data_IF_160489738419
#
_entry.id   IF_160489738419
#
_cell.length_a   1.000
_cell.length_b   1.000
_cell.length_c   1.000
_cell.angle_alpha   90.00
_cell.angle_beta   90.00
_cell.angle_gamma   90.00
#
_symmetry.space_group_name_H-M   'P 1'
#
loop_
_entity.id
_entity.type
_entity.pdbx_description
1 polymer ?
#
# COMPACT_ATOMS: atom_id res chain seq x y z
N UNK A 1 -14.04 10.56 44.56
CA UNK A 1 -14.02 10.32 43.72
C UNK A 1 -12.77 10.04 43.10
N UNK A 2 -12.34 8.76 42.92
CA UNK A 2 -10.93 8.36 42.50
C UNK A 2 -10.58 8.34 40.40
N UNK A 3 -10.01 9.22 39.73
CA UNK A 3 -10.02 9.35 38.75
C UNK A 3 -8.64 8.19 38.57
N UNK A 4 -9.26 7.18 37.75
CA UNK A 4 -8.53 6.19 37.21
C UNK A 4 -7.64 6.65 35.89
N UNK A 5 -6.61 7.29 36.11
CA UNK A 5 -5.89 7.51 35.28
C UNK A 5 -5.46 6.29 34.45
N UNK A 6 -5.77 5.45 33.13
CA UNK A 6 -5.67 4.43 32.50
C UNK A 6 -3.59 5.00 32.39
N UNK A 7 -3.80 3.85 31.89
CA UNK A 7 -1.95 3.97 31.42
C UNK A 7 -1.52 4.75 30.40
N UNK A 8 -1.16 5.63 30.28
CA UNK A 8 -0.70 6.73 29.25
C UNK A 8 -0.16 5.94 27.89
N UNK A 9 -0.80 5.65 26.88
CA UNK A 9 -0.59 4.94 26.05
C UNK A 9 0.49 5.91 25.51
N UNK A 10 2.05 5.07 25.67
CA UNK A 10 3.09 6.04 24.95
C UNK A 10 3.17 6.00 23.22
N UNK A 11 2.13 5.73 22.42
CA UNK A 11 1.80 5.64 21.21
C UNK A 11 0.92 6.66 21.05
N UNK A 12 0.21 7.54 21.79
CA UNK A 12 -0.64 8.85 21.51
C UNK A 12 0.45 9.71 21.44
N UNK A 13 1.02 9.58 20.05
CA UNK A 13 1.83 10.45 19.49
C UNK A 13 0.93 11.79 18.83
N UNK A 14 1.32 12.76 19.50
CA UNK A 14 0.11 14.28 19.65
C UNK A 14 -0.29 14.79 17.87
N UNK A 15 -0.92 13.52 17.03
CA UNK A 15 -0.77 13.84 15.79
C UNK A 15 -2.26 14.42 15.27
N UNK A 16 -3.31 14.68 16.43
CA UNK A 16 -4.47 15.19 16.59
C UNK A 16 -4.26 16.37 16.11
N UNK A 17 -4.36 17.16 15.19
CA UNK A 17 -4.62 18.79 15.49
C UNK A 17 -5.74 18.89 16.14
N UNK A 18 -5.79 20.03 17.86
CA UNK A 18 -5.83 20.59 18.03
C UNK A 18 -6.75 21.37 17.65
N UNK A 19 -8.12 21.48 17.27
CA UNK A 19 -8.93 22.13 16.34
C UNK A 19 -9.83 21.48 15.22
N UNK A 20 -10.88 20.80 16.10
CA UNK A 20 -11.95 20.37 15.57
C UNK A 20 -12.04 19.00 14.88
N UNK A 21 -12.93 18.18 15.02
CA UNK A 21 -13.26 16.91 14.09
C UNK A 21 -13.02 17.10 12.44
N UNK A 22 -12.47 16.49 12.06
CA UNK A 22 -12.77 16.30 10.23
C UNK A 22 -14.20 16.34 9.77
N UNK A 23 -13.93 17.53 8.71
CA UNK A 23 -15.54 17.47 8.17
C UNK A 23 -16.26 16.29 7.56
N UNK A 24 -17.33 16.18 7.42
CA UNK A 24 -17.63 15.03 5.99
C UNK A 24 -16.99 15.16 5.05
N UNK A 25 -16.83 16.19 4.18
CA UNK A 25 -16.01 16.31 2.93
C UNK A 25 -14.88 15.92 3.23
N UNK A 26 -14.25 15.98 4.38
CA UNK A 26 -12.32 15.82 4.45
C UNK A 26 -12.47 14.20 4.55
N UNK A 27 -13.29 13.35 5.42
CA UNK A 27 -13.73 12.07 5.45
C UNK A 27 -13.79 11.31 4.02
N UNK A 28 -14.69 11.56 3.39
CA UNK A 28 -14.63 11.46 1.94
C UNK A 28 -13.66 11.37 1.02
N UNK A 29 -13.17 12.73 1.25
CA UNK A 29 -11.78 12.74 0.38
C UNK A 29 -10.56 11.55 0.97
N UNK A 30 -10.52 11.24 1.86
CA UNK A 30 -9.60 10.68 2.64
C UNK A 30 -10.00 9.40 2.48
N UNK A 31 -11.35 9.10 2.48
CA UNK A 31 -11.79 7.28 2.20
C UNK A 31 -11.66 7.18 0.66
N UNK A 32 -11.75 7.66 -0.42
CA UNK A 32 -11.92 8.15 -1.59
C UNK A 32 -10.25 7.89 -1.88
N UNK A 33 -9.47 8.59 -1.22
CA UNK A 33 -7.75 8.23 -1.50
C UNK A 33 -7.27 6.67 -1.34
N UNK A 34 -7.80 6.26 -0.53
CA UNK A 34 -7.67 4.48 -0.23
C UNK A 34 -8.64 3.81 -0.93
N UNK A 35 -10.18 4.02 -1.49
CA UNK A 35 -10.40 3.16 -1.68
C UNK A 35 -10.56 2.86 -3.81
N UNK A 36 -10.44 4.45 -4.53
CA UNK A 36 -9.55 4.98 -5.88
C UNK A 36 -8.52 4.32 -5.96
N UNK A 37 -7.83 3.94 -5.07
CA UNK A 37 -6.18 3.34 -5.45
C UNK A 37 -6.39 2.03 -6.07
N UNK A 38 -7.50 0.99 -5.26
CA UNK A 38 -7.31 -0.08 -5.60
C UNK A 38 -7.80 -0.31 -7.21
N UNK A 39 -8.08 0.77 -7.94
CA UNK A 39 -8.83 0.45 -9.69
C UNK A 39 -7.74 1.27 -10.12
N UNK A 40 -7.06 2.46 -9.67
CA UNK A 40 -6.26 3.71 -10.57
C UNK A 40 -4.92 3.39 -10.14
N UNK A 41 -4.71 2.39 -8.84
CA UNK A 41 -3.14 2.57 -8.56
C UNK A 41 -3.01 4.21 -7.85
N UNK A 42 -1.43 4.62 -7.87
CA UNK A 42 -0.90 5.55 -7.47
C UNK A 42 -1.61 6.94 -8.13
N UNK A 43 -2.55 7.50 -9.31
CA UNK A 43 -2.53 8.54 -9.58
C UNK A 43 -3.84 8.87 -8.95
N UNK A 44 -5.06 7.94 -8.48
CA UNK A 44 -6.31 8.97 -8.05
C UNK A 44 -5.23 9.44 -6.14
N UNK A 45 -4.66 8.76 -5.73
CA UNK A 45 -4.25 9.33 -4.04
C UNK A 45 -3.25 10.37 -4.17
N UNK A 46 -2.66 10.72 -5.48
CA UNK A 46 -1.54 12.17 -5.91
C UNK A 46 -2.36 12.96 -5.84
N UNK A 47 -3.30 12.70 -7.10
CA UNK A 47 -4.27 13.65 -7.45
C UNK A 47 -5.22 14.31 -6.05
N UNK A 48 -5.94 13.78 -5.03
CA UNK A 48 -6.35 13.87 -4.44
C UNK A 48 -5.24 14.72 -3.13
N UNK A 49 -4.24 14.36 -3.05
CA UNK A 49 -3.14 15.14 -2.18
C UNK A 49 -2.89 16.31 -2.99
N UNK A 50 -2.87 16.28 -3.64
CA UNK A 50 -2.40 18.10 -4.56
C UNK A 50 -3.73 18.66 -4.43
N UNK A 51 -4.74 18.40 -4.94
CA UNK A 51 -6.07 18.81 -4.24
C UNK A 51 -6.52 19.42 -3.09
N UNK A 52 -6.46 18.25 -2.19
CA UNK A 52 -7.11 18.71 -0.82
C UNK A 52 -5.48 18.88 0.25
N UNK A 53 -4.64 19.75 -0.66
CA UNK A 53 -3.37 19.69 0.38
C UNK A 53 -3.34 20.66 1.10
N UNK A 54 -4.54 20.92 1.56
CA UNK A 54 -4.76 22.39 2.60
C UNK A 54 -5.58 21.86 3.65
N UNK A 55 -5.93 20.44 3.81
CA UNK A 55 -6.26 19.82 4.79
C UNK A 55 -5.22 19.25 5.17
N UNK A 56 -5.02 18.97 6.26
CA UNK A 56 -4.18 18.00 6.31
C UNK A 56 -4.32 16.67 7.23
N UNK A 57 -6.11 16.51 7.35
CA UNK A 57 -6.35 14.89 7.45
C UNK A 57 -6.54 14.42 6.00
N UNK A 58 -7.04 15.00 4.97
CA UNK A 58 -6.80 14.46 3.89
C UNK A 58 -5.39 14.23 2.89
N UNK A 59 -4.75 15.35 3.42
CA UNK A 59 -2.90 15.48 3.08
C UNK A 59 -2.09 13.97 3.53
N UNK A 60 -2.75 13.45 4.77
CA UNK A 60 -2.30 12.29 5.17
C UNK A 60 -2.65 11.35 4.81
N UNK A 61 -3.74 10.89 4.75
CA UNK A 61 -4.62 9.70 4.28
C UNK A 61 -3.69 9.43 2.56
N UNK A 62 -3.98 10.62 1.53
CA UNK A 62 -3.99 10.53 0.82
C UNK A 62 -1.92 10.51 0.29
N UNK A 63 -1.20 11.30 1.16
CA UNK A 63 -0.07 10.47 0.90
C UNK A 63 0.36 9.18 1.49
N UNK A 64 -0.44 8.84 2.80
CA UNK A 64 -0.38 7.64 2.96
C UNK A 64 -0.50 6.42 2.21
N UNK A 65 -1.78 6.39 1.58
CA UNK A 65 -2.38 5.74 0.25
C UNK A 65 -1.43 5.84 -1.06
N UNK A 66 -0.63 7.13 -1.51
CA UNK A 66 0.39 6.74 -2.51
C UNK A 66 1.77 6.63 -2.26
N UNK A 67 2.05 6.21 -0.60
CA UNK A 67 3.81 5.80 -0.45
C UNK A 67 3.41 4.16 -0.37
N UNK A 68 1.81 3.39 0.07
CA UNK A 68 1.65 2.57 -0.09
C UNK A 68 2.00 1.92 -1.36
N UNK A 69 1.46 2.37 -2.48
CA UNK A 69 0.35 2.37 -4.06
C UNK A 69 2.49 1.81 -4.88
N UNK A 70 3.13 3.16 -4.52
CA UNK A 70 4.41 2.95 -5.06
C UNK A 70 5.67 2.04 -4.24
N UNK A 71 5.16 1.72 -3.11
CA UNK A 71 6.18 0.46 -2.32
C UNK A 71 5.39 -0.79 -3.02
N UNK A 72 3.88 -0.82 -3.18
CA UNK A 72 3.43 -1.89 -3.64
C UNK A 72 3.47 -2.18 -5.36
N UNK A 73 3.84 -1.08 -6.02
CA UNK A 73 4.40 -1.61 -7.35
C UNK A 73 5.44 -1.96 -7.16
N UNK A 74 6.90 -1.10 -6.85
CA UNK A 74 8.21 -1.54 -6.48
C UNK A 74 8.41 -3.03 -6.25
N UNK A 75 7.74 -3.51 -5.55
CA UNK A 75 7.60 -5.10 -4.92
C UNK A 75 7.09 -5.42 -6.29
N UNK A 76 5.98 -5.44 -6.85
CA UNK A 76 5.73 -6.25 -8.22
C UNK A 76 6.50 -5.96 -9.38
N UNK A 77 7.08 -4.64 -9.16
CA UNK A 77 8.11 -4.89 -10.59
C UNK A 77 9.25 -5.54 -10.25
N UNK A 78 9.60 -5.43 -9.22
CA UNK A 78 11.12 -6.87 -8.87
C UNK A 78 10.55 -8.09 -8.99
N UNK A 79 9.32 -8.33 -8.48
CA UNK A 79 9.08 -9.98 -8.52
C UNK A 79 9.06 -9.92 -9.22
N UNK A 80 8.26 -9.44 -10.13
CA UNK A 80 8.44 -9.84 -11.96
C UNK A 80 9.62 -9.95 -12.75
N UNK A 81 10.29 -8.94 -12.77
CA UNK A 81 11.64 -8.88 -12.89
C UNK A 81 12.45 -9.87 -13.00
N UNK A 82 12.51 -10.56 -11.55
CA UNK A 82 13.58 -11.81 -10.90
C UNK A 82 12.46 -13.64 -11.58
N UNK A 83 10.91 -13.19 -11.77
CA UNK A 83 10.33 -13.56 -12.89
C UNK A 83 10.97 -13.95 -14.34
N UNK A 84 10.80 -13.27 -14.83
CA UNK A 84 11.31 -13.29 -16.40
C UNK A 84 12.59 -13.44 -16.39
N UNK A 85 13.84 -12.92 -15.57
CA UNK A 85 15.00 -13.07 -15.70
C UNK A 85 15.47 -14.88 -15.17
N UNK A 86 14.73 -15.34 -14.61
CA UNK A 86 14.42 -16.95 -13.97
C UNK A 86 13.85 -17.94 -15.50
N UNK A 87 13.00 -17.21 -16.37
CA UNK A 87 12.23 -17.70 -17.12
C UNK A 87 13.16 -17.75 -18.40
N UNK A 88 13.90 -16.15 -18.72
CA UNK A 88 15.07 -16.38 -19.86
C UNK A 88 16.31 -17.58 -19.47
N UNK A 89 16.34 -17.85 -18.47
CA UNK A 89 17.55 -18.18 -17.56
C UNK A 89 17.46 -19.95 -18.17
N UNK A 90 16.25 -20.11 -17.90
CA UNK A 90 15.72 -21.48 -18.29
C UNK A 90 15.50 -21.69 -19.31
N UNK A 91 15.54 -20.98 -20.44
CA UNK A 91 15.49 -20.87 -21.90
C UNK A 91 16.54 -20.71 -22.56
N UNK A 92 17.74 -19.98 -22.19
CA UNK A 92 18.60 -19.88 -22.37
C UNK A 92 19.79 -21.14 -22.33
N UNK A 93 19.32 -21.95 -20.87
CA UNK A 93 20.12 -22.96 -20.73
C UNK A 93 19.62 -24.22 -21.55
N UNK A 94 18.29 -24.10 -21.92
CA UNK A 94 18.03 -25.42 -22.71
C UNK A 94 18.19 -25.29 -24.14
N UNK A 95 18.34 -24.19 -24.73
CA UNK A 95 18.80 -23.48 -26.39
C UNK A 95 20.15 -24.04 -26.13
N UNK A 96 21.19 -23.83 -25.31
CA UNK A 96 22.46 -23.74 -25.35
C UNK A 96 22.85 -25.74 -24.91
N UNK A 97 21.74 -26.30 -24.34
CA UNK A 97 22.20 -28.06 -24.11
C UNK A 97 21.35 -28.92 -25.40
N UNK A 98 21.03 -28.06 -26.24
CA UNK A 98 20.65 -28.82 -27.70
C UNK A 98 18.96 -29.24 -27.55
N UNK A 99 18.40 -28.87 -26.82
CA UNK A 99 17.00 -29.62 -26.67
C UNK A 99 16.20 -28.59 -27.16
N UNK A 100 15.99 -28.73 -28.57
CA UNK A 100 15.35 -28.23 -29.33
C UNK A 100 13.89 -28.65 -29.09
N UNK A 101 13.18 -29.58 -28.44
CA UNK A 101 11.80 -29.92 -28.06
C UNK A 101 11.18 -30.04 -26.67
N UNK A 102 11.76 -29.62 -25.35
CA UNK A 102 11.74 -30.61 -24.10
C UNK A 102 10.16 -29.13 -23.45
N UNK A 103 9.37 -29.61 -23.11
CA UNK A 103 8.70 -29.10 -22.27
C UNK A 103 9.46 -28.40 -21.26
N UNK A 104 8.60 -27.12 -20.69
CA UNK A 104 9.33 -26.37 -19.74
C UNK A 104 9.66 -27.33 -18.41
N UNK A 105 10.44 -27.28 -17.63
CA UNK A 105 10.97 -28.02 -16.60
C UNK A 105 9.90 -28.10 -15.66
N UNK A 106 9.41 -28.81 -15.12
CA UNK A 106 8.20 -29.10 -13.48
C UNK A 106 8.88 -28.29 -12.78
N UNK A 107 10.02 -27.94 -12.72
CA UNK A 107 10.13 -26.77 -12.17
C UNK A 107 10.20 -25.35 -12.13
N UNK A 108 9.61 -24.91 -12.96
CA UNK A 108 9.26 -23.59 -13.83
C UNK A 108 8.01 -23.76 -13.58
N UNK A 109 6.81 -24.63 -13.69
CA UNK A 109 5.25 -24.71 -12.74
C UNK A 109 5.36 -24.20 -11.75
N UNK A 110 6.30 -25.35 -10.47
CA UNK A 110 6.01 -25.03 -9.22
C UNK A 110 6.53 -23.69 -8.80
N UNK A 111 7.42 -23.00 -8.91
CA UNK A 111 8.52 -21.75 -8.81
C UNK A 111 7.29 -20.01 -9.77
N UNK A 112 6.76 -20.62 -11.04
CA UNK A 112 5.47 -19.80 -11.44
C UNK A 112 4.54 -19.97 -10.49
N UNK A 113 4.32 -21.24 -10.38
CA UNK A 113 2.44 -21.30 -9.29
C UNK A 113 2.72 -20.53 -7.98
N UNK A 114 4.13 -20.78 -7.16
CA UNK A 114 4.36 -20.33 -5.90
C UNK A 114 4.76 -19.17 -5.78
N UNK A 115 5.01 -17.94 -7.03
CA UNK A 115 5.26 -16.76 -7.65
C UNK A 115 3.71 -16.19 -7.80
N UNK A 116 2.91 -16.91 -8.21
CA UNK A 116 1.31 -16.57 -8.32
C UNK A 116 0.51 -16.20 -7.28
N UNK A 117 0.63 -17.46 -5.94
CA UNK A 117 0.33 -17.75 -5.28
C UNK A 117 0.41 -16.63 -4.05
N UNK A 118 1.72 -16.05 -4.32
CA UNK A 118 2.14 -14.61 -3.43
C UNK A 118 2.01 -13.84 -3.91
N UNK A 119 1.80 -13.26 -5.09
CA UNK A 119 1.27 -12.18 -5.75
C UNK A 119 -0.11 -12.05 -5.15
N UNK A 120 -0.92 -13.12 -5.14
CA UNK A 120 -2.60 -12.87 -5.40
C UNK A 120 -2.38 -13.09 -3.49
N UNK A 121 -1.41 -13.17 -2.78
CA UNK A 121 -1.45 -13.22 -1.33
C UNK A 121 -1.64 -11.55 -1.14
N UNK A 122 -0.35 -10.76 -1.76
CA UNK A 122 -0.10 -9.49 -2.33
C UNK A 122 -1.22 -8.95 -2.46
N UNK A 123 -2.24 -9.26 -3.43
CA UNK A 123 -3.29 -8.83 -3.87
C UNK A 123 -3.85 -8.46 -2.55
N UNK A 124 -4.56 -9.90 -2.13
CA UNK A 124 -5.38 -9.38 -0.99
C UNK A 124 -4.97 -8.49 0.06
N UNK A 125 -3.80 -8.49 0.38
CA UNK A 125 -3.22 -7.97 1.25
C UNK A 125 -3.57 -6.34 0.89
N UNK A 126 -3.64 -5.75 -0.05
CA UNK A 126 -3.89 -4.63 -0.54
C UNK A 126 -4.94 -4.04 -0.56
N UNK A 127 -6.07 -5.28 -0.83
CA UNK A 127 -7.30 -5.24 -1.16
C UNK A 127 -8.02 -4.90 0.66
N UNK A 128 -7.30 -5.58 1.83
CA UNK A 128 -7.96 -5.13 2.88
C UNK A 128 -7.24 -4.19 3.60
N UNK A 129 -6.06 -3.81 3.05
CA UNK A 129 -5.86 -2.56 3.81
C UNK A 129 -5.89 -1.36 2.95
N UNK A 130 -6.78 -1.11 1.96
CA UNK A 130 -7.45 -0.25 0.98
C UNK A 130 -8.86 0.13 1.55
N UNK A 131 -9.74 -0.97 1.99
CA UNK A 131 -10.36 -1.22 2.52
C UNK A 131 -10.83 -0.53 4.19
N UNK A 132 -9.74 -1.32 5.02
CA UNK A 132 -9.80 -1.17 6.35
C UNK A 132 -9.33 0.39 6.65
N UNK A 133 -8.45 1.57 5.90
CA UNK A 133 -7.53 2.41 5.74
C UNK A 133 -8.90 3.55 5.63
N UNK A 134 -9.92 2.87 4.54
CA UNK A 134 -11.02 3.54 3.76
C UNK A 134 -11.99 3.83 4.66
N UNK A 135 -12.12 3.00 5.58
CA UNK A 135 -13.31 3.14 6.61
C UNK A 135 -12.60 3.96 7.93
N UNK A 136 -11.57 3.22 9.02
CA UNK A 136 -11.05 3.87 9.39
C UNK A 136 -11.18 5.85 8.96
N UNK A 137 -10.15 6.12 8.04
CA UNK A 137 -10.29 7.10 7.12
C UNK A 137 -11.92 7.94 7.23
N UNK A 138 -13.15 7.38 6.50
CA UNK A 138 -14.32 7.87 7.24
C UNK A 138 -14.87 7.85 8.62
N UNK A 139 -14.35 7.18 9.41
CA UNK A 139 -14.57 7.85 10.79
C UNK A 139 -14.02 8.61 11.26
N UNK A 140 -12.95 9.32 10.60
CA UNK A 140 -12.00 10.95 10.90
C UNK A 140 -11.33 10.54 12.02
N UNK A 141 -10.63 9.03 11.71
CA UNK A 141 -9.38 9.06 12.70
C UNK A 141 -8.31 8.84 11.57
N UNK A 142 -7.29 9.22 12.21
CA UNK A 142 -5.71 9.37 11.82
C UNK A 142 -5.12 8.11 11.78
N UNK A 143 -5.75 7.14 10.68
CA UNK A 143 -4.77 5.92 11.23
C UNK A 143 -3.83 5.69 10.06
N UNK A 144 -2.62 5.19 10.81
CA UNK A 144 -1.55 5.42 9.90
C UNK A 144 -0.92 3.46 9.60
N UNK A 145 -0.17 3.57 8.32
CA UNK A 145 0.42 1.97 8.31
C UNK A 145 1.35 1.80 9.23
N UNK A 146 1.44 0.95 9.73
CA UNK A 146 2.40 0.67 11.02
C UNK A 146 3.72 1.30 10.95
N UNK A 147 4.13 0.79 9.42
CA UNK A 147 5.58 1.02 8.74
C UNK A 147 5.24 2.02 7.91
N UNK A 148 4.66 3.01 7.67
CA UNK A 148 4.91 4.15 5.95
C UNK A 148 4.24 5.47 6.93
N UNK A 149 3.36 5.11 8.28
CA UNK A 149 2.82 6.15 9.12
C UNK A 149 3.83 7.55 9.68
N UNK A 150 4.99 7.15 9.93
CA UNK A 150 6.35 7.36 9.95
C UNK A 150 6.50 8.42 8.88
N UNK A 151 6.56 8.32 8.21
CA UNK A 151 7.16 8.84 6.94
C UNK A 151 6.15 10.08 6.52
N UNK A 152 4.72 9.24 6.07
CA UNK A 152 3.52 10.08 5.32
C UNK A 152 3.54 11.02 6.83
N UNK A 153 3.28 10.79 8.14
CA UNK A 153 3.28 12.05 9.22
C UNK A 153 4.58 13.31 8.71
N UNK A 154 5.56 12.86 8.67
CA UNK A 154 6.87 14.06 8.12
C UNK A 154 6.47 14.94 6.68
N UNK A 155 6.14 14.53 6.07
CA UNK A 155 5.97 14.77 4.47
C UNK A 155 4.22 15.30 4.91
N UNK A 156 3.63 15.49 5.39
CA UNK A 156 2.39 15.96 5.31
C UNK A 156 2.17 17.13 6.30
N UNK A 157 3.48 17.22 6.90
CA UNK A 157 3.80 18.21 8.01
C UNK A 157 5.22 19.43 7.73
N UNK A 158 5.77 18.60 6.04
CA UNK A 158 6.68 19.50 5.17
C UNK A 158 5.91 20.77 4.62
#
# INVERSE_FOLDING_TARGET
MSETSGPVNPQQDNFQPAGFPPTEDERTFAMLAHVLQLFAGFIPPLVIYLVKRNSRFVAFHALQALLWQITYFVIIVLGMMMMFASMFGVIARQAHNGAANGAPPVGFFVGFGAFWLIFMAGWVVNLFLAIYYGIKSYQGEWAAYPLLGRWARRLANA
#
